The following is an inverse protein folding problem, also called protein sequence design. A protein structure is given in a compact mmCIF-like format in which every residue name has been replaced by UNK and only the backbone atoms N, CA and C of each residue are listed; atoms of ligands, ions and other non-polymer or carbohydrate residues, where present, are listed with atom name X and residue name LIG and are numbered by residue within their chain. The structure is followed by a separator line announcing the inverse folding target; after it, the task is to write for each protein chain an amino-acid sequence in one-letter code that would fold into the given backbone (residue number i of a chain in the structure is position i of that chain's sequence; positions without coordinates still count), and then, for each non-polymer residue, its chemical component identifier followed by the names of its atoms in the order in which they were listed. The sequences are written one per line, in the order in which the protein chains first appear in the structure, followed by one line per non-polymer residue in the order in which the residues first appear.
data_IF_128391368160
#
_entry.id   IF_128391368160
#
_cell.length_a   1.000
_cell.length_b   1.000
_cell.length_c   1.000
_cell.angle_alpha   90.00
_cell.angle_beta   90.00
_cell.angle_gamma   90.00
#
_symmetry.space_group_name_H-M   'P 1'
#
loop_
_entity.id
_entity.type
_entity.pdbx_description
1 polymer ?
#
# COMPACT_ATOMS: atom_id res chain seq x y z
N UNK A 1 14.76 -9.68 0.76
CA UNK A 1 14.00 -9.20 1.42
C UNK A 1 13.56 -10.25 2.69
N UNK A 2 13.13 -10.50 3.78
CA UNK A 2 12.41 -11.40 4.09
C UNK A 2 11.35 -11.07 4.61
N UNK A 3 10.10 -11.41 4.16
CA UNK A 3 8.68 -11.37 5.05
C UNK A 3 8.23 -12.99 5.28
N UNK A 4 7.78 -12.37 6.64
CA UNK A 4 6.76 -13.47 7.70
C UNK A 4 5.77 -12.95 7.76
N UNK A 5 4.37 -13.94 7.35
CA UNK A 5 3.03 -13.61 7.33
C UNK A 5 2.68 -14.74 8.61
N UNK A 6 2.01 -13.62 9.57
CA UNK A 6 1.29 -14.81 10.70
C UNK A 6 -0.21 -14.52 10.91
N UNK A 7 -0.78 -16.04 10.54
CA UNK A 7 -2.19 -15.94 10.28
C UNK A 7 -2.89 -17.06 10.14
N UNK A 8 -4.53 -16.71 10.40
CA UNK A 8 -5.25 -18.27 11.11
C UNK A 8 -5.48 -19.06 9.90
N UNK A 9 -5.52 -19.00 8.66
CA UNK A 9 -5.59 -19.03 7.18
C UNK A 9 -4.32 -18.94 6.42
N UNK A 10 -3.36 -19.92 6.56
CA UNK A 10 -2.33 -19.99 5.32
C UNK A 10 -2.69 -20.79 4.20
N UNK A 11 -3.49 -21.42 4.00
CA UNK A 11 -4.24 -22.39 2.91
C UNK A 11 -4.53 -20.84 2.04
N UNK A 12 -5.21 -19.82 2.39
CA UNK A 12 -5.59 -18.58 2.03
C UNK A 12 -4.60 -17.50 1.01
N UNK A 13 -3.52 -17.57 2.11
CA UNK A 13 -1.97 -16.62 1.55
C UNK A 13 -1.10 -17.52 0.51
N UNK A 14 -0.75 -19.15 1.04
CA UNK A 14 0.11 -19.62 0.38
C UNK A 14 -0.22 -19.06 -1.32
N UNK A 15 -1.61 -19.70 -1.63
CA UNK A 15 -1.83 -20.12 -3.20
C UNK A 15 -0.93 -18.78 -3.99
N UNK A 16 -1.70 -17.88 -3.45
CA UNK A 16 -1.37 -16.28 -3.60
C UNK A 16 0.33 -15.90 -3.94
N UNK A 17 0.81 -16.54 -3.27
CA UNK A 17 2.31 -15.90 -3.36
C UNK A 17 3.11 -16.47 -4.32
N UNK A 18 2.32 -18.17 -4.77
CA UNK A 18 3.11 -18.35 -5.80
C UNK A 18 2.72 -18.13 -7.25
N UNK A 19 1.92 -17.00 -7.12
CA UNK A 19 1.58 -16.27 -8.55
C UNK A 19 2.21 -15.05 -8.64
N UNK A 20 2.07 -14.57 -9.85
CA UNK A 20 2.18 -13.32 -10.72
C UNK A 20 3.43 -12.52 -9.79
N UNK A 21 4.03 -11.15 -9.71
CA UNK A 21 4.90 -10.50 -9.39
C UNK A 21 5.17 -10.98 -7.71
N UNK A 22 4.76 -11.30 -7.00
CA UNK A 22 5.16 -11.96 -5.67
C UNK A 22 5.80 -13.36 -6.26
N UNK A 23 5.08 -14.45 -6.79
CA UNK A 23 5.64 -15.65 -7.44
C UNK A 23 6.92 -15.84 -8.01
N UNK A 24 7.18 -15.05 -8.82
CA UNK A 24 8.00 -14.87 -9.49
C UNK A 24 9.83 -13.89 -8.28
N UNK A 25 9.06 -12.98 -7.80
CA UNK A 25 10.13 -12.48 -6.76
C UNK A 25 10.91 -13.64 -5.88
N UNK A 26 10.17 -14.64 -5.29
CA UNK A 26 10.36 -15.65 -4.41
C UNK A 26 11.12 -16.67 -5.50
N UNK A 27 11.00 -16.94 -6.61
CA UNK A 27 11.49 -17.88 -7.51
C UNK A 27 13.04 -17.23 -8.23
N UNK A 28 12.89 -15.84 -7.95
CA UNK A 28 14.28 -15.08 -7.90
C UNK A 28 15.01 -15.08 -7.06
N UNK A 29 15.10 -15.79 -5.97
CA UNK A 29 14.99 -15.56 -4.65
C UNK A 29 15.42 -13.83 -4.00
N UNK A 30 14.48 -13.06 -4.42
CA UNK A 30 14.26 -11.42 -4.39
C UNK A 30 13.47 -11.25 -2.89
N UNK A 31 12.75 -12.33 -2.87
CA UNK A 31 11.74 -12.33 -1.85
C UNK A 31 11.42 -13.38 -1.10
N UNK A 32 12.14 -13.76 0.32
CA UNK A 32 11.46 -15.24 1.15
C UNK A 32 10.16 -14.57 1.84
N UNK A 33 9.43 -15.35 1.46
CA UNK A 33 7.67 -15.14 2.09
C UNK A 33 7.47 -16.40 3.28
N UNK A 34 7.41 -16.24 4.40
CA UNK A 34 7.07 -17.85 4.67
C UNK A 34 5.86 -16.83 5.85
N UNK A 35 4.97 -18.17 5.63
CA UNK A 35 3.62 -18.06 6.49
C UNK A 35 3.59 -19.21 7.83
N UNK A 36 3.06 -18.57 8.36
CA UNK A 36 2.78 -19.29 9.76
C UNK A 36 1.49 -18.87 10.29
N UNK A 37 1.21 -20.42 10.82
CA UNK A 37 -0.33 -20.84 11.60
C UNK A 37 -0.03 -20.21 12.58
N UNK A 38 -0.64 -19.26 13.45
CA UNK A 38 -1.05 -18.53 14.47
C UNK A 38 -1.47 -19.65 15.86
N UNK A 39 -1.70 -20.55 14.98
CA UNK A 39 -2.87 -21.57 16.02
C UNK A 39 -1.21 -22.50 16.88
N UNK A 40 -0.12 -22.56 15.83
CA UNK A 40 0.76 -23.11 16.58
C UNK A 40 1.67 -22.57 17.83
N UNK A 41 0.83 -21.70 18.53
CA UNK A 41 1.51 -20.86 19.60
C UNK A 41 -0.43 -20.41 20.48
N UNK A 42 -0.98 -21.56 19.89
CA UNK A 42 -1.96 -21.53 20.87
C UNK A 42 -2.22 -21.59 22.55
N UNK A 43 -2.59 -20.82 23.29
CA UNK A 43 -2.90 -21.23 24.85
C UNK A 43 -3.16 -22.47 25.41
N UNK A 44 -3.54 -23.44 24.27
CA UNK A 44 -3.95 -24.81 24.73
C UNK A 44 -3.94 -26.30 23.36
N UNK A 45 -4.34 -27.07 24.12
CA UNK A 45 -4.11 -28.17 23.23
C UNK A 45 -5.62 -28.13 21.46
N UNK A 46 -6.27 -27.25 22.06
CA UNK A 46 -7.23 -27.01 20.79
C UNK A 46 -7.19 -25.79 19.67
N UNK A 47 -6.32 -25.28 19.99
CA UNK A 47 -5.76 -24.48 19.00
C UNK A 47 -6.40 -22.93 19.75
N UNK A 48 -6.57 -22.95 20.74
CA UNK A 48 -7.50 -21.47 21.15
C UNK A 48 -6.35 -19.95 21.18
N UNK A 49 -6.57 -19.40 19.98
CA UNK A 49 -5.64 -18.43 20.26
C UNK A 49 -7.02 -16.67 20.02
N UNK A 50 -8.15 -16.93 20.71
CA UNK A 50 -9.34 -15.54 20.67
C UNK A 50 -9.96 -16.53 22.13
N UNK A 51 -10.20 -15.27 22.48
CA UNK A 51 -11.40 -15.50 23.73
C UNK A 51 -12.75 -13.96 23.87
N UNK A 52 -13.86 -14.51 24.57
CA UNK A 52 -14.61 -13.25 24.69
C UNK A 52 -14.01 -11.73 25.23
N UNK A 53 -14.63 -10.77 24.37
CA UNK A 53 -14.01 -9.19 24.86
C UNK A 53 -14.59 -9.03 26.67
N UNK A 54 -13.18 -8.34 27.47
CA UNK A 54 -13.85 -7.85 28.19
C UNK A 54 -15.13 -7.33 28.48
N UNK A 55 -15.53 -6.68 29.33
CA UNK A 55 -16.91 -5.64 28.84
C UNK A 55 -17.94 -6.05 28.35
N UNK A 56 -17.72 -7.39 27.58
CA UNK A 56 -19.39 -7.95 26.55
C UNK A 56 -19.16 -7.48 25.59
N UNK A 57 -20.20 -8.07 24.48
CA UNK A 57 -20.11 -7.47 23.02
C UNK A 57 -20.33 -8.62 22.00
N UNK A 58 -20.63 -8.56 20.90
CA UNK A 58 -20.41 -9.57 19.89
C UNK A 58 -18.54 -10.15 19.93
N UNK A 59 -18.62 -11.46 19.25
CA UNK A 59 -17.93 -11.63 18.68
C UNK A 59 -16.29 -12.07 19.33
N UNK A 60 -15.07 -12.25 19.17
CA UNK A 60 -14.17 -12.52 19.50
C UNK A 60 -12.96 -11.60 19.53
N UNK A 61 -11.99 -11.67 20.25
CA UNK A 61 -10.84 -10.72 20.35
C UNK A 61 -9.26 -11.85 20.40
N UNK A 62 -8.48 -11.55 19.60
CA UNK A 62 -7.16 -12.47 19.29
C UNK A 62 -6.37 -12.02 21.07
N UNK A 63 -5.71 -12.90 21.39
CA UNK A 63 -5.55 -13.57 22.81
C UNK A 63 -4.22 -12.51 22.84
N UNK A 64 -3.84 -11.66 23.79
CA UNK A 64 -2.50 -11.11 23.74
C UNK A 64 -1.33 -12.54 24.14
N UNK A 65 -1.56 -13.10 24.79
CA UNK A 65 -1.41 -14.70 24.71
C UNK A 65 -0.30 -15.48 23.88
N UNK A 66 -1.59 -15.31 22.99
CA UNK A 66 -1.12 -16.05 21.52
C UNK A 66 -0.11 -15.47 20.41
N UNK A 67 -0.97 -14.49 20.26
CA UNK A 67 -0.36 -13.54 19.22
C UNK A 67 1.53 -12.55 19.23
N UNK A 68 1.38 -12.74 21.15
CA UNK A 68 2.67 -11.59 21.47
C UNK A 68 3.75 -13.13 21.02
N UNK A 69 3.80 -14.18 21.90
CA UNK A 69 4.57 -15.41 21.93
C UNK A 69 4.77 -15.36 20.30
N UNK A 70 3.89 -15.55 19.72
CA UNK A 70 4.18 -15.99 18.13
C UNK A 70 5.05 -14.91 17.52
N UNK A 71 5.05 -13.81 17.12
CA UNK A 71 5.48 -12.30 16.82
C UNK A 71 6.80 -12.38 17.24
N UNK A 72 6.85 -12.61 18.82
CA UNK A 72 8.54 -12.84 18.85
C UNK A 72 9.12 -14.24 19.06
N UNK A 73 8.69 -15.49 18.73
CA UNK A 73 9.23 -16.36 18.42
C UNK A 73 9.55 -16.44 16.69
N UNK A 74 8.27 -15.73 15.33
CA UNK A 74 8.76 -15.74 14.43
C UNK A 74 9.57 -14.62 13.83
N UNK A 75 10.48 -13.58 14.78
CA UNK A 75 11.18 -12.36 14.76
C UNK A 75 12.13 -13.25 15.32
N UNK A 76 12.47 -14.18 16.37
CA UNK A 76 13.88 -14.90 16.30
C UNK A 76 14.20 -15.82 15.69
N UNK A 77 13.51 -16.31 14.79
CA UNK A 77 13.75 -17.42 13.49
C UNK A 77 14.67 -17.01 12.45
N UNK A 78 15.13 -15.18 12.87
CA UNK A 78 16.50 -14.84 12.31
C UNK A 78 17.27 -13.67 12.77
N UNK A 79 18.89 -13.25 12.69
CA UNK A 79 19.21 -12.48 13.53
C UNK A 79 18.74 -10.89 13.42
N UNK A 80 18.05 -11.10 12.07
CA UNK A 80 17.70 -9.28 11.97
C UNK A 80 16.62 -9.05 12.74
N UNK A 81 16.29 -8.03 13.58
CA UNK A 81 14.89 -7.94 13.77
C UNK A 81 13.70 -7.42 12.96
N UNK A 82 12.68 -7.52 13.03
CA UNK A 82 11.21 -7.38 11.91
C UNK A 82 11.11 -6.09 12.06
N UNK A 83 10.60 -5.27 10.90
CA UNK A 83 9.58 -4.35 11.54
C UNK A 83 8.07 -5.15 11.71
N UNK A 84 7.61 -4.99 12.53
CA UNK A 84 6.13 -5.66 12.63
C UNK A 84 5.07 -4.34 12.44
N UNK A 85 4.24 -5.28 11.62
CA UNK A 85 2.97 -4.84 10.95
C UNK A 85 1.48 -5.17 10.82
N UNK A 86 0.76 -4.39 12.09
CA UNK A 86 -0.48 -5.11 12.39
C UNK A 86 -1.40 -4.35 11.23
N UNK A 87 -1.79 -4.92 10.18
CA UNK A 87 -3.46 -4.67 9.37
C UNK A 87 -4.36 -3.77 10.00
N UNK A 88 -4.94 -2.93 10.15
CA UNK A 88 -5.58 -2.73 10.84
C UNK A 88 -6.31 -0.97 10.78
N UNK A 89 -7.53 -0.88 10.43
CA UNK A 89 -8.02 -0.05 9.52
C UNK A 89 -8.03 0.95 10.55
N UNK A 90 -7.67 1.54 12.01
CA UNK A 90 -6.88 2.42 12.78
C UNK A 90 -6.00 3.27 12.48
N UNK A 91 -4.77 2.44 11.57
CA UNK A 91 -3.40 2.67 11.34
C UNK A 91 -3.57 3.58 10.01
N UNK A 92 -2.14 4.21 9.86
CA UNK A 92 -1.55 4.80 9.38
C UNK A 92 -1.71 4.50 7.62
N UNK A 93 -2.64 5.33 6.99
CA UNK A 93 -3.37 4.55 5.25
C UNK A 93 -1.99 4.38 4.95
N UNK A 94 -1.96 3.16 4.13
CA UNK A 94 -1.06 2.68 3.09
C UNK A 94 -1.61 3.48 2.04
N UNK A 95 -0.39 4.00 1.05
CA UNK A 95 0.57 4.51 0.30
C UNK A 95 1.71 4.03 -0.36
N UNK A 96 1.92 4.66 -1.71
CA UNK A 96 3.08 4.56 -2.38
C UNK A 96 4.23 4.81 -1.48
N UNK A 97 4.26 5.83 -0.84
CA UNK A 97 5.53 6.33 0.04
C UNK A 97 5.65 5.58 1.34
N UNK A 98 4.54 4.65 1.90
CA UNK A 98 4.79 3.60 2.63
C UNK A 98 5.52 2.56 1.87
N UNK A 99 4.56 2.09 1.08
CA UNK A 99 5.18 0.56 0.08
C UNK A 99 7.10 1.16 0.39
N UNK A 100 7.15 1.92 -0.28
CA UNK A 100 8.62 2.71 -0.69
C UNK A 100 9.35 2.47 0.78
N UNK A 101 8.57 2.75 1.51
CA UNK A 101 9.36 2.81 3.12
C UNK A 101 9.47 1.12 3.51
N UNK A 102 8.46 0.67 3.64
CA UNK A 102 8.28 -0.77 3.79
C UNK A 102 9.20 -1.55 2.80
N UNK A 103 9.42 -1.05 1.52
CA UNK A 103 11.08 -1.65 0.75
C UNK A 103 12.03 -1.60 1.03
N UNK A 104 12.24 -0.81 1.53
CA UNK A 104 13.52 -0.32 2.03
C UNK A 104 14.30 -0.84 3.55
N UNK A 105 13.23 -1.69 3.98
CA UNK A 105 13.38 -2.70 5.12
C UNK A 105 13.88 -4.08 5.12
N UNK A 106 14.84 -4.89 5.24
CA UNK A 106 15.65 -5.68 5.23
C UNK A 106 14.49 -7.15 5.69
N UNK A 107 13.57 -6.80 6.74
CA UNK A 107 12.69 -8.18 7.01
C UNK A 107 11.62 -7.03 7.66
N UNK A 108 10.04 -7.83 7.36
CA UNK A 108 8.80 -7.27 8.30
C UNK A 108 8.18 -8.83 8.29
N UNK A 109 7.52 -8.41 9.26
CA UNK A 109 6.73 -9.52 10.10
C UNK A 109 5.01 -8.75 9.75
N UNK A 110 4.25 -9.46 9.12
CA UNK A 110 2.56 -9.19 9.02
C UNK A 110 2.19 -9.78 10.11
N UNK A 111 1.40 -9.56 11.26
CA UNK A 111 0.11 -10.03 11.67
C UNK A 111 -1.01 -9.58 11.57
N UNK A 112 -1.45 -11.08 11.21
CA UNK A 112 -2.98 -10.94 10.50
C UNK A 112 -3.97 -10.97 11.48
N UNK A 113 -4.94 -9.74 12.01
CA UNK A 113 -5.91 -9.86 12.84
C UNK A 113 -6.89 -10.38 11.89
N UNK A 114 -8.30 -10.84 13.03
CA UNK A 114 -9.79 -11.88 12.65
C UNK A 114 -9.91 -11.18 13.52
N UNK A 115 -12.09 -12.12 13.78
CA UNK A 115 -12.77 -11.50 14.68
C UNK A 115 -12.83 -9.71 14.71
N UNK A 116 -12.82 -9.12 16.08
CA UNK A 116 -13.30 -7.83 16.11
C UNK A 116 -11.52 -7.45 16.17
N UNK A 117 -10.27 -8.34 16.44
CA UNK A 117 -8.89 -7.66 15.96
C UNK A 117 -8.10 -8.29 16.84
N UNK A 118 -7.33 -7.24 17.50
CA UNK A 118 -6.55 -7.64 18.76
C UNK A 118 -7.04 -7.16 20.12
N UNK A 119 -6.04 -7.98 21.08
CA UNK A 119 -6.22 -7.47 22.25
C UNK A 119 -5.35 -5.95 22.50
N UNK A 120 -5.97 -5.17 22.52
CA UNK A 120 -5.09 -3.77 23.20
C UNK A 120 -3.85 -4.01 22.98
N UNK A 121 -3.33 -4.37 24.23
CA UNK A 121 -1.84 -4.72 24.36
C UNK A 121 -1.13 -5.75 23.63
N UNK A 122 -1.34 -6.19 23.06
CA UNK A 122 -0.90 -6.78 21.38
C UNK A 122 0.37 -5.19 20.77
N UNK A 123 -1.04 -4.05 20.70
CA UNK A 123 -0.09 -3.00 20.13
C UNK A 123 0.82 -2.39 20.89
N UNK A 124 0.46 -2.29 22.35
CA UNK A 124 1.62 -1.30 22.91
C UNK A 124 2.72 -2.46 23.15
N UNK A 125 2.81 -4.12 23.53
CA UNK A 125 3.57 -4.43 23.62
C UNK A 125 4.60 -4.72 22.60
N UNK A 126 4.21 -5.00 21.18
CA UNK A 126 4.70 -5.29 20.07
C UNK A 126 5.55 -3.53 19.59
N UNK A 127 4.76 -2.71 19.96
CA UNK A 127 5.14 -1.40 19.70
C UNK A 127 4.81 -1.24 17.81
N UNK A 128 3.72 -1.87 16.87
CA UNK A 128 3.84 -2.30 15.84
C UNK A 128 3.06 -1.07 15.06
N UNK A 129 4.10 -1.30 13.68
CA UNK A 129 3.48 -0.28 12.68
C UNK A 129 1.85 -0.72 12.03
N UNK A 130 0.87 0.00 12.83
CA UNK A 130 -0.68 -0.06 12.21
C UNK A 130 -0.68 0.86 11.17
N UNK A 131 -1.23 -0.77 9.57
CA UNK A 131 -1.59 0.47 8.69
C UNK A 131 -2.81 -0.18 8.06
N UNK A 132 -3.09 0.49 7.30
CA UNK A 132 -4.71 0.75 7.50
C UNK A 132 -4.68 0.70 5.87
N UNK A 133 -5.59 -0.47 4.72
CA UNK A 133 -5.41 -0.35 3.21
C UNK A 133 -6.50 0.51 3.05
N UNK A 134 -7.61 1.13 4.28
CA UNK A 134 -8.46 2.32 3.32
C UNK A 134 -9.32 2.06 4.59
N UNK A 135 -10.57 3.13 4.29
CA UNK A 135 -11.64 3.75 4.92
C UNK A 135 -12.86 2.46 4.43
N UNK A 136 -12.55 1.09 5.16
CA UNK A 136 -13.26 -0.08 5.09
C UNK A 136 -12.97 -0.88 6.15
N UNK A 137 -14.10 -1.87 5.99
CA UNK A 137 -13.89 -2.99 7.06
C UNK A 137 -13.46 -4.25 6.31
N UNK A 138 -12.44 -5.07 6.71
CA UNK A 138 -12.18 -6.38 5.62
C UNK A 138 -12.41 -7.58 6.97
N UNK A 139 -13.01 -8.75 6.94
CA UNK A 139 -12.62 -9.98 8.33
C UNK A 139 -11.69 -10.24 8.53
N UNK A 140 -10.46 -9.73 7.91
CA UNK A 140 -8.93 -9.87 7.93
C UNK A 140 -8.19 -9.54 7.50
N UNK A 141 -6.83 -9.46 8.40
CA UNK A 141 -5.85 -8.74 7.83
C UNK A 141 -4.95 -9.33 6.47
N UNK A 142 -5.14 -10.94 6.07
CA UNK A 142 -4.19 -11.25 5.47
C UNK A 142 -4.43 -11.02 4.09
N UNK A 143 -5.74 -10.18 3.40
CA UNK A 143 -5.90 -9.68 2.28
C UNK A 143 -5.02 -8.48 2.28
N UNK A 144 -4.98 -7.18 3.74
CA UNK A 144 -4.67 -6.12 3.59
C UNK A 144 -3.16 -6.66 3.65
N UNK A 145 -2.51 -7.62 4.45
CA UNK A 145 -1.06 -8.01 4.41
C UNK A 145 -0.35 -8.47 2.59
N UNK A 146 -1.62 -8.97 1.96
CA UNK A 146 -1.10 -9.26 0.36
C UNK A 146 -1.17 -8.30 -0.28
N UNK A 147 -2.13 -7.22 -0.10
CA UNK A 147 -1.90 -6.03 -0.92
C UNK A 147 -0.47 -5.58 -0.89
N UNK A 148 -0.51 -5.37 0.52
CA UNK A 148 0.84 -4.48 0.81
C UNK A 148 2.16 -4.85 0.65
N UNK A 149 2.04 -6.51 0.67
CA UNK A 149 3.30 -7.35 0.31
C UNK A 149 3.83 -7.33 -1.02
N UNK A 150 2.08 -6.98 -2.20
CA UNK A 150 2.61 -7.23 -3.59
C UNK A 150 2.83 -5.85 -3.98
N UNK A 151 2.20 -4.35 -3.32
CA UNK A 151 3.01 -3.10 -3.81
C UNK A 151 4.41 -2.97 -3.16
N UNK A 152 4.96 -3.66 -2.23
CA UNK A 152 6.58 -3.85 -1.32
C UNK A 152 7.41 -4.21 -2.54
N UNK A 153 7.18 -5.72 -2.86
CA UNK A 153 7.54 -6.12 -3.83
C UNK A 153 7.74 -5.76 -5.37
N UNK A 154 7.39 -5.17 -5.59
CA UNK A 154 7.20 -4.20 -6.75
C UNK A 154 8.76 -3.39 -6.78
N UNK A 155 8.47 -2.47 -5.83
CA UNK A 155 9.45 -1.65 -5.64
C UNK A 155 11.08 -2.48 -5.35
N UNK A 156 11.06 -3.68 -5.20
CA UNK A 156 12.32 -4.44 -5.17
C UNK A 156 13.14 -4.90 -6.42
N UNK A 157 14.50 -4.09 -6.35
CA UNK A 157 14.80 -4.51 -7.65
C UNK A 157 14.98 -6.28 -7.67
N UNK A 158 14.53 -6.45 -9.20
CA UNK A 158 14.73 -8.31 -9.61
C UNK A 158 13.14 -8.57 -9.85
N UNK A 159 12.30 -7.74 -9.25
CA UNK A 159 10.87 -8.51 -9.29
C UNK A 159 10.31 -8.01 -9.94
N UNK A 160 9.98 -6.59 -10.46
CA UNK A 160 9.42 -6.30 -11.97
C UNK A 160 10.49 -5.83 -12.85
N UNK A 161 10.30 -6.74 -14.33
CA UNK A 161 11.01 -6.63 -15.55
C UNK A 161 12.09 -5.29 -15.63
N UNK A 162 11.05 -4.29 -16.00
CA UNK A 162 11.51 -3.10 -16.71
C UNK A 162 11.43 -2.22 -15.24
N UNK A 163 12.27 -1.74 -14.92
CA UNK A 163 12.46 -0.95 -13.79
C UNK A 163 11.78 0.64 -14.31
N UNK A 164 12.29 1.08 -15.58
CA UNK A 164 11.70 2.17 -16.10
C UNK A 164 9.56 1.95 -15.91
N UNK A 165 8.89 0.49 -15.83
CA UNK A 165 7.30 0.50 -15.63
C UNK A 165 7.11 0.75 -14.33
N UNK A 166 8.20 1.05 -13.30
CA UNK A 166 8.11 1.31 -12.12
C UNK A 166 8.33 2.68 -11.27
N UNK A 167 9.17 3.29 -12.30
CA UNK A 167 9.39 4.65 -12.28
C UNK A 167 8.23 5.61 -12.85
N UNK A 168 7.44 4.74 -14.07
CA UNK A 168 6.14 5.38 -14.59
C UNK A 168 4.71 4.83 -14.39
N UNK A 169 4.48 4.28 -13.13
CA UNK A 169 3.53 3.92 -12.57
C UNK A 169 2.80 5.22 -12.00
N UNK A 170 1.82 5.12 -11.97
CA UNK A 170 0.75 6.03 -10.91
C UNK A 170 1.30 6.55 -9.66
N UNK A 171 1.22 7.70 -9.35
CA UNK A 171 1.45 8.00 -7.74
C UNK A 171 3.10 8.39 -7.39
N UNK A 172 4.11 7.75 -8.04
CA UNK A 172 5.06 8.12 -8.49
C UNK A 172 5.85 9.49 -8.63
N UNK A 173 5.20 10.45 -9.39
CA UNK A 173 5.08 11.36 -9.30
C UNK A 173 4.17 12.48 -8.91
N UNK A 174 3.09 11.60 -8.17
CA UNK A 174 1.83 12.34 -7.94
C UNK A 174 0.98 12.62 -8.80
N UNK A 175 1.39 11.85 -10.01
CA UNK A 175 0.38 11.81 -10.90
C UNK A 175 -0.15 10.51 -11.30
N UNK A 176 -1.46 10.31 -11.63
CA UNK A 176 -1.99 9.00 -12.34
C UNK A 176 -1.09 8.77 -13.38
N UNK A 177 -1.11 7.45 -13.85
CA UNK A 177 -0.67 7.39 -15.03
C UNK A 177 -1.35 7.21 -16.58
N UNK A 178 -0.66 7.31 -17.72
CA UNK A 178 -1.64 7.54 -18.73
C UNK A 178 -2.07 6.55 -19.44
N UNK A 179 -3.31 6.98 -19.99
CA UNK A 179 -4.07 5.53 -20.97
C UNK A 179 -3.01 5.00 -21.68
N UNK A 180 -3.64 3.61 -21.28
CA UNK A 180 -2.74 2.67 -22.39
C UNK A 180 -3.52 2.14 -23.60
N UNK A 181 -2.80 1.75 -24.68
CA UNK A 181 -3.36 1.46 -25.72
C UNK A 181 -2.66 0.39 -26.33
N UNK A 182 -3.29 -0.77 -26.60
CA UNK A 182 -2.93 -2.07 -27.30
C UNK A 182 -3.78 -2.52 -28.62
N UNK A 183 -3.23 -3.80 -29.44
CA UNK A 183 -3.67 -3.89 -30.70
C UNK A 183 -5.28 -4.57 -30.45
N UNK A 184 -5.91 -4.42 -31.54
CA UNK A 184 -5.82 -3.87 -32.66
C UNK A 184 -5.97 -2.50 -32.71
N UNK A 185 -5.57 -1.62 -33.76
CA UNK A 185 -5.44 -0.61 -34.16
C UNK A 185 -6.87 0.21 -33.77
N UNK A 186 -8.37 -0.43 -34.65
CA UNK A 186 -9.51 -0.14 -34.29
C UNK A 186 -10.24 -0.92 -33.40
N UNK A 187 -11.20 -0.89 -32.82
CA UNK A 187 -11.76 -1.73 -31.67
C UNK A 187 -13.40 -0.99 -31.65
N UNK A 188 -14.41 -1.75 -32.26
CA UNK A 188 -15.76 -1.19 -32.40
C UNK A 188 -16.26 0.18 -33.06
N UNK A 189 -14.92 0.72 -33.75
CA UNK A 189 -15.36 2.55 -34.18
C UNK A 189 -14.58 3.34 -33.50
N UNK A 190 -13.89 2.64 -32.58
CA UNK A 190 -12.69 3.50 -31.27
C UNK A 190 -11.22 3.21 -31.83
N UNK A 191 -10.76 4.04 -32.39
CA UNK A 191 -9.21 4.11 -32.73
C UNK A 191 -8.12 4.56 -31.67
N UNK A 192 -7.22 3.74 -32.43
CA UNK A 192 -6.02 3.99 -31.32
C UNK A 192 -5.49 5.97 -31.43
N UNK A 193 -5.21 6.30 -30.68
CA UNK A 193 -4.78 7.95 -31.19
C UNK A 193 -3.45 8.16 -32.20
N UNK A 194 -3.68 8.75 -33.26
CA UNK A 194 -2.64 8.81 -34.16
C UNK A 194 -1.23 9.22 -34.20
N UNK A 195 -1.09 9.57 -32.75
CA UNK A 195 0.48 10.43 -32.02
C UNK A 195 1.08 8.66 -31.33
N UNK A 196 0.18 7.97 -31.11
CA UNK A 196 0.72 6.33 -30.74
C UNK A 196 1.03 5.60 -31.81
N UNK A 197 0.96 6.02 -33.12
CA UNK A 197 1.15 5.00 -34.11
C UNK A 197 2.16 5.72 -35.34
N UNK A 198 2.57 6.93 -34.68
CA UNK A 198 3.75 8.17 -35.47
C UNK A 198 4.72 7.91 -35.70
N UNK A 199 5.34 6.87 -34.67
CA UNK A 199 6.88 6.95 -34.69
C UNK A 199 7.62 8.27 -34.11
N UNK A 200 7.00 9.21 -33.43
CA UNK A 200 7.49 10.11 -32.83
C UNK A 200 8.03 9.97 -31.46
N UNK A 201 8.48 9.79 -31.00
CA UNK A 201 8.84 9.43 -29.76
C UNK A 201 8.73 10.39 -28.53
N UNK A 202 8.72 11.70 -29.12
CA UNK A 202 8.65 13.16 -28.31
C UNK A 202 7.42 13.12 -28.35
N UNK A 203 6.79 13.48 -29.67
CA UNK A 203 5.12 13.71 -29.61
C UNK A 203 4.62 12.70 -28.63
N UNK A 204 4.81 11.15 -29.03
CA UNK A 204 4.52 10.32 -27.59
C UNK A 204 4.65 10.36 -26.51
N UNK A 205 5.73 10.90 -26.25
CA UNK A 205 6.18 11.34 -24.86
C UNK A 205 5.27 12.71 -24.20
N UNK A 206 5.34 13.50 -24.91
CA UNK A 206 4.22 14.70 -24.44
C UNK A 206 2.77 14.60 -24.40
N UNK A 207 2.34 13.48 -25.56
CA UNK A 207 0.97 12.77 -25.44
C UNK A 207 0.60 12.56 -23.89
N UNK A 208 1.33 11.58 -23.73
CA UNK A 208 1.48 10.67 -22.28
C UNK A 208 1.38 11.60 -20.95
N UNK A 209 2.48 12.36 -20.78
CA UNK A 209 2.54 13.35 -19.91
C UNK A 209 1.06 14.34 -19.57
N UNK A 210 0.57 15.17 -20.76
CA UNK A 210 -0.72 15.54 -20.95
C UNK A 210 -1.51 15.03 -20.69
N UNK A 211 -1.78 13.43 -20.80
CA UNK A 211 -3.09 12.54 -20.41
C UNK A 211 -2.96 12.14 -19.36
N UNK A 212 -1.47 11.52 -18.39
CA UNK A 212 -1.69 11.71 -16.87
C UNK A 212 -1.92 12.71 -15.92
N UNK A 213 -1.69 13.95 -16.88
CA UNK A 213 -1.74 15.17 -15.98
C UNK A 213 -3.50 15.52 -16.48
N UNK A 214 -3.78 15.54 -17.53
CA UNK A 214 -5.40 15.57 -17.65
C UNK A 214 -6.28 14.82 -16.78
N UNK A 215 -6.24 13.09 -16.78
CA UNK A 215 -6.74 12.53 -15.95
C UNK A 215 -6.03 12.49 -14.49
N UNK A 216 -5.39 13.20 -14.27
CA UNK A 216 -5.12 13.04 -12.40
C UNK A 216 -5.81 14.71 -12.23
N UNK A 217 -5.99 15.51 -12.88
CA UNK A 217 -7.04 16.80 -12.80
C UNK A 217 -8.33 16.36 -12.33
N UNK A 218 -8.83 15.58 -13.11
CA UNK A 218 -10.46 15.50 -13.46
C UNK A 218 -10.37 14.18 -12.32
N UNK A 219 -9.73 13.05 -12.06
CA UNK A 219 -10.12 12.18 -11.12
C UNK A 219 -9.78 12.56 -9.59
N UNK A 220 -8.49 12.89 -10.10
CA UNK A 220 -7.25 12.63 -8.42
C UNK A 220 -7.12 13.97 -8.20
N UNK A 221 -7.26 15.31 -8.40
CA UNK A 221 -7.19 16.84 -8.21
C UNK A 221 -6.32 17.39 -6.94
N UNK A 222 -6.56 16.52 -5.88
CA UNK A 222 -6.15 16.29 -4.34
C UNK A 222 -4.40 15.47 -4.59
N UNK A 223 -3.85 14.66 -5.49
CA UNK A 223 -2.13 14.53 -5.91
C UNK A 223 -1.55 15.39 -5.99
N UNK A 224 -2.19 16.18 -7.12
CA UNK A 224 -1.38 17.55 -7.47
C UNK A 224 -1.66 18.45 -6.93
N UNK A 225 -2.65 18.86 -5.97
CA UNK A 225 -2.65 19.84 -4.74
C UNK A 225 -1.43 19.30 -3.23
N UNK A 226 -1.61 18.20 -3.31
CA UNK A 226 -0.69 17.71 -2.27
C UNK A 226 1.24 17.55 -2.57
N UNK A 227 1.68 17.30 -3.98
CA UNK A 227 2.48 17.16 -4.63
C UNK A 227 3.08 18.06 -5.48
N UNK A 228 2.25 19.32 -5.34
CA UNK A 228 2.52 20.22 -6.17
C UNK A 228 4.03 21.72 -6.29
N UNK A 229 4.35 21.09 -4.69
CA UNK A 229 5.89 21.68 -4.65
C UNK A 229 7.16 20.82 -5.43
N UNK A 230 6.59 19.54 -4.73
CA UNK A 230 7.78 18.36 -5.41
C UNK A 230 7.58 17.88 -7.25
N UNK A 231 6.54 18.52 -7.84
CA UNK A 231 6.19 17.97 -9.39
C UNK A 231 7.48 19.11 -10.24
N UNK A 232 7.84 18.76 -11.46
CA UNK A 232 8.95 19.07 -12.46
C UNK A 232 8.28 20.18 -12.68
N UNK A 233 9.07 21.02 -13.43
CA UNK A 233 8.53 22.33 -14.04
C UNK A 233 7.96 22.44 -15.11
N UNK A 234 8.18 21.43 -16.12
CA UNK A 234 7.80 20.86 -17.20
C UNK A 234 6.37 20.72 -17.02
N UNK A 235 5.79 19.33 -15.98
CA UNK A 235 4.53 19.39 -15.02
C UNK A 235 3.57 20.25 -14.97
N UNK A 236 4.40 21.34 -14.00
CA UNK A 236 3.60 22.83 -13.31
C UNK A 236 3.09 23.48 -14.58
N UNK A 237 3.53 23.85 -15.13
CA UNK A 237 3.43 24.30 -16.23
C UNK A 237 2.24 23.76 -17.19
N UNK A 238 2.20 22.23 -17.80
CA UNK A 238 1.28 21.70 -18.79
C UNK A 238 -0.19 21.70 -17.56
N UNK A 239 0.00 20.88 -16.06
CA UNK A 239 -1.22 21.27 -15.28
C UNK A 239 -1.92 22.72 -15.76
N UNK A 240 -1.02 23.63 -15.97
CA UNK A 240 -1.77 25.26 -15.90
C UNK A 240 -2.35 25.20 -16.88
N UNK A 241 -1.41 24.89 -17.91
CA UNK A 241 -2.16 24.31 -19.46
C UNK A 241 -3.51 24.23 -19.46
N UNK A 242 -3.69 22.31 -18.63
CA UNK A 242 -4.67 21.61 -19.32
C UNK A 242 -6.08 22.01 -18.38
N UNK A 243 -5.31 22.63 -17.55
CA UNK A 243 -6.43 23.45 -16.17
C UNK A 243 -7.74 24.76 -17.10
N UNK A 244 -6.69 25.24 -17.88
CA UNK A 244 -7.39 26.42 -18.54
C UNK A 244 -8.27 25.98 -19.66
N UNK A 245 -7.50 25.04 -19.89
CA UNK A 245 -8.03 24.44 -21.48
C UNK A 245 -9.12 23.72 -21.21
N UNK A 246 -9.65 23.09 -20.32
CA UNK A 246 -10.29 22.10 -19.91
C UNK A 246 -11.25 22.41 -19.01
N UNK A 247 -11.15 23.80 -18.62
CA UNK A 247 -12.27 24.19 -17.43
C UNK A 247 -12.20 23.94 -16.14
N UNK A 248 -10.97 23.39 -15.85
CA UNK A 248 -10.75 22.35 -14.47
C UNK A 248 -10.01 23.51 -13.68
N UNK A 249 -10.41 23.32 -11.84
CA UNK A 249 -9.91 24.16 -10.95
C UNK A 249 -8.12 24.15 -11.08
N UNK A 250 -8.12 25.59 -11.10
CA UNK A 250 -6.55 25.62 -11.42
C UNK A 250 -5.81 25.05 -10.06
N UNK A 251 -4.63 24.54 -10.23
CA UNK A 251 -3.42 23.80 -8.90
C UNK A 251 -3.52 25.06 -8.16
N UNK A 252 -2.84 24.77 -6.57
CA UNK A 252 -2.66 25.83 -6.14
C UNK A 252 -0.98 26.42 -6.61
N UNK A 253 -2.01 27.81 -6.58
CA UNK A 253 -0.54 28.34 -7.13
C UNK A 253 0.32 29.17 -5.84
N UNK A 254 1.05 28.13 -5.54
CA UNK A 254 2.17 28.37 -4.44
C UNK A 254 2.18 28.96 -3.26
N UNK A 255 0.68 28.62 -2.92
CA UNK A 255 0.30 29.20 -1.21
C UNK A 255 -0.02 27.53 -0.49
N UNK A 256 0.63 27.49 0.33
CA UNK A 256 0.41 26.20 0.84
C UNK A 256 -1.18 26.26 1.76
N UNK A 257 -1.84 24.52 1.19
CA UNK A 257 -2.92 24.51 1.92
C UNK A 257 -2.74 24.95 3.36
N UNK A 258 -3.66 25.60 4.03
CA UNK A 258 -3.90 25.22 5.47
C UNK A 258 -4.17 23.76 5.97
N UNK A 259 -2.45 23.65 6.51
CA UNK A 259 -2.58 22.22 7.31
C UNK A 259 -3.65 22.51 8.14
N UNK A 260 -4.33 20.82 8.45
CA UNK A 260 -4.71 20.95 9.83
C UNK A 260 -4.23 21.30 11.02
N UNK A 261 -4.53 22.38 11.55
CA UNK A 261 -4.50 22.77 12.92
C UNK A 261 -4.85 21.76 13.74
N UNK A 262 -4.09 21.03 14.28
CA UNK A 262 -4.43 20.53 15.73
C UNK A 262 -5.12 21.31 16.59
N UNK A 263 -6.27 20.71 16.54
CA UNK A 263 -6.97 21.04 17.65
C UNK A 263 -6.30 21.41 19.23
N UNK A 264 -5.94 22.50 19.13
CA UNK A 264 -5.08 23.40 20.29
C UNK A 264 -6.75 23.28 21.70
N UNK A 265 -6.42 22.41 22.39
CA UNK A 265 -7.13 22.31 23.86
C UNK A 265 -6.60 23.64 24.49
N UNK A 266 -7.66 23.84 24.85
CA UNK A 266 -7.97 25.01 25.86
C UNK A 266 -6.87 24.90 26.90
N UNK A 267 -6.10 26.21 27.01
CA UNK A 267 -4.90 26.03 28.19
C UNK A 267 -6.25 26.21 29.54
N UNK A 268 -5.65 25.62 30.86
CA UNK A 268 -5.72 25.70 32.26
C UNK A 268 -5.63 27.19 32.48
N UNK A 269 -6.94 27.58 33.51
CA UNK A 269 -6.55 28.99 33.67
C UNK A 269 -7.81 29.24 35.23
N UNK A 270 -6.83 28.84 36.48
CA UNK A 270 -7.01 29.11 37.47
C UNK A 270 -8.43 28.13 38.27
#
# INVERSE_FOLDING_TARGET
MRCDILTLFPAAVEPYLAVGVLGRGIAAGVLDVRVHDLRKWAVNRYGQVDDEPYGGGPGMVLMVSAVVPAVRAVAAMASEPPHVVLPDPRGRRFDDAVARELASLGRIVFACGRYEGFDERVHETLRADEISLGDFVLSGGELAALAMLDAVARHLPGVVGDPGSVAADSFTSMLLDHPVYTRPREFEGVGVPDVLTSGDHEAVRRWRLRRAVLDTLRRRPDLVARGWAGLPDEVRRLALAVASEEGLPRPPDGEAAPGERGNGGPESGR
#
